data_IF_188642763323
#
_entry.id   IF_188642763323
#
_cell.length_a   1.000
_cell.length_b   1.000
_cell.length_c   1.000
_cell.angle_alpha   90.00
_cell.angle_beta   90.00
_cell.angle_gamma   90.00
#
_symmetry.space_group_name_H-M   'P 1'
#
loop_
_entity.id
_entity.type
_entity.pdbx_description
1 polymer ?
#
# COMPACT_ATOMS: atom_id res chain seq x y z
N UNK A 1 -15.90 -7.91 6.11
CA UNK A 1 -14.65 -7.13 5.42
C UNK A 1 -13.71 -7.23 6.12
N UNK A 2 -13.55 -6.46 7.51
CA UNK A 2 -12.25 -6.38 8.01
C UNK A 2 -11.40 -7.53 8.05
N UNK A 3 -12.06 -8.77 8.24
CA UNK A 3 -11.51 -10.18 8.67
C UNK A 3 -10.70 -10.67 7.30
N UNK A 4 -10.86 -9.96 6.15
CA UNK A 4 -10.54 -10.08 4.40
C UNK A 4 -9.61 -9.35 3.93
N UNK A 5 -9.32 -8.00 4.72
CA UNK A 5 -8.57 -7.56 4.76
C UNK A 5 -7.56 -7.35 5.72
N UNK A 6 -8.38 -8.77 6.93
CA UNK A 6 -6.05 -8.64 7.32
C UNK A 6 -5.07 -9.43 6.31
N UNK A 7 -5.66 -10.05 5.33
CA UNK A 7 -4.42 -11.23 4.37
C UNK A 7 -3.86 -9.96 4.08
N UNK A 8 -4.33 -8.88 3.30
CA UNK A 8 -3.76 -8.28 2.84
C UNK A 8 -2.25 -7.23 3.89
N UNK A 9 -3.22 -7.14 5.38
CA UNK A 9 -2.09 -6.53 6.07
C UNK A 9 -1.06 -7.69 6.38
N UNK A 10 -0.87 -8.99 6.75
CA UNK A 10 -0.34 -10.22 7.00
C UNK A 10 0.70 -10.28 5.50
N UNK A 11 -0.05 -9.68 4.30
CA UNK A 11 1.33 -9.74 3.50
C UNK A 11 2.09 -8.44 3.68
N UNK A 12 2.01 -7.46 3.88
CA UNK A 12 2.46 -6.54 4.00
C UNK A 12 3.81 -6.02 5.34
N UNK A 13 3.01 -7.05 5.99
CA UNK A 13 3.91 -7.40 7.13
C UNK A 13 4.91 -8.13 6.79
N UNK A 14 4.66 -9.27 6.36
CA UNK A 14 5.82 -9.53 5.60
C UNK A 14 6.57 -9.72 4.63
N UNK A 15 6.25 -8.59 3.75
CA UNK A 15 7.00 -8.00 2.25
C UNK A 15 8.00 -7.39 3.54
N UNK A 16 7.34 -6.61 4.32
CA UNK A 16 8.34 -5.85 5.61
C UNK A 16 9.48 -6.32 6.32
N UNK A 17 8.61 -7.82 6.57
CA UNK A 17 9.93 -8.61 7.57
C UNK A 17 11.14 -9.26 6.34
N UNK A 18 11.01 -9.05 5.12
CA UNK A 18 11.85 -9.60 4.01
C UNK A 18 13.09 -8.01 3.79
N UNK A 19 12.48 -7.17 4.09
CA UNK A 19 13.15 -5.96 3.76
C UNK A 19 13.54 -4.93 4.83
N UNK A 20 15.53 -5.62 4.80
CA UNK A 20 15.90 -4.38 5.44
C UNK A 20 15.75 -2.96 5.74
N UNK A 21 15.85 -2.55 6.55
CA UNK A 21 15.61 -0.81 6.84
C UNK A 21 17.36 0.01 5.94
N UNK A 22 18.49 -0.79 6.03
CA UNK A 22 19.25 -0.27 5.18
C UNK A 22 18.56 -0.15 3.23
N UNK A 23 18.03 -1.16 3.13
CA UNK A 23 17.50 -1.08 1.67
C UNK A 23 16.65 -0.25 1.49
N UNK A 24 15.89 0.04 2.59
CA UNK A 24 14.83 1.00 2.29
C UNK A 24 15.34 2.30 2.24
N UNK A 25 16.19 2.70 2.95
CA UNK A 25 16.93 3.66 3.00
C UNK A 25 18.02 3.95 1.20
N UNK A 26 18.34 2.60 0.92
CA UNK A 26 18.95 2.94 -0.28
C UNK A 26 18.33 3.54 -1.45
N UNK A 27 16.70 2.81 -1.13
CA UNK A 27 15.61 3.32 -1.82
C UNK A 27 15.09 4.12 -1.50
N UNK A 28 15.19 5.53 -1.05
CA UNK A 28 14.56 6.67 -0.77
C UNK A 28 14.54 7.83 -2.12
N UNK A 29 15.44 7.57 -2.72
CA UNK A 29 15.24 8.30 -4.00
C UNK A 29 14.57 7.71 -5.39
N UNK A 30 14.33 6.46 -5.12
CA UNK A 30 13.34 5.85 -5.82
C UNK A 30 11.81 5.65 -5.23
N UNK A 31 11.72 6.13 -4.12
CA UNK A 31 10.96 6.05 -3.15
C UNK A 31 9.62 7.31 -3.56
N UNK A 32 10.59 8.40 -3.21
CA UNK A 32 10.32 9.57 -3.13
C UNK A 32 10.23 10.42 -4.71
N UNK A 33 11.14 10.22 -5.50
CA UNK A 33 10.95 10.46 -6.84
C UNK A 33 10.15 10.11 -7.34
N UNK A 34 10.17 8.48 -8.07
CA UNK A 34 10.00 7.65 -8.82
C UNK A 34 8.23 8.15 -8.31
N UNK A 35 8.08 7.66 -7.06
CA UNK A 35 6.16 7.61 -6.64
C UNK A 35 5.84 9.21 -6.67
N UNK A 36 6.39 10.52 -6.43
CA UNK A 36 6.02 11.42 -6.45
C UNK A 36 5.73 12.14 -7.99
N UNK A 37 6.97 11.33 -9.01
CA UNK A 37 6.26 11.89 -10.00
C UNK A 37 5.28 11.09 -10.99
N UNK A 38 4.68 9.79 -10.04
CA UNK A 38 3.96 8.61 -10.67
C UNK A 38 2.83 9.69 -10.39
N UNK A 39 2.11 10.12 -9.10
CA UNK A 39 1.03 10.49 -8.35
C UNK A 39 0.80 11.74 -8.90
N UNK A 40 1.68 12.40 -9.14
CA UNK A 40 1.14 14.08 -9.37
C UNK A 40 1.30 14.04 -10.83
N UNK A 41 2.07 13.36 -11.84
CA UNK A 41 1.74 12.94 -13.46
C UNK A 41 0.63 12.21 -13.76
N UNK A 42 0.16 11.24 -13.32
CA UNK A 42 -0.87 10.36 -13.68
C UNK A 42 -2.09 11.05 -12.62
N UNK A 43 -2.12 11.23 -11.27
CA UNK A 43 -3.53 12.31 -10.65
C UNK A 43 -3.88 13.76 -11.65
N UNK A 44 -2.60 14.49 -12.21
CA UNK A 44 -3.13 15.62 -13.46
C UNK A 44 -3.80 14.99 -14.49
N UNK A 45 -2.70 13.86 -15.37
CA UNK A 45 -3.82 14.18 -16.19
C UNK A 45 -4.60 13.40 -15.91
N UNK A 46 -5.50 12.57 -15.05
CA UNK A 46 -6.64 11.65 -14.99
C UNK A 46 -7.81 12.84 -14.54
N UNK A 47 -7.00 13.68 -13.67
CA UNK A 47 -8.03 15.10 -13.53
C UNK A 47 -8.32 15.76 -14.69
N UNK A 48 -7.42 15.86 -15.00
CA UNK A 48 -7.95 16.64 -16.70
C UNK A 48 -8.46 15.90 -17.36
N UNK A 49 -8.77 14.90 -17.48
CA UNK A 49 -9.36 13.91 -18.06
C UNK A 49 -11.01 13.96 -17.67
N UNK A 50 -11.29 13.91 -16.06
CA UNK A 50 -12.15 13.81 -15.36
C UNK A 50 -13.02 15.39 -15.87
N UNK A 51 -11.77 16.45 -15.96
CA UNK A 51 -12.30 17.76 -15.43
C UNK A 51 -13.27 18.11 -17.12
N UNK A 52 -12.46 17.57 -18.36
CA UNK A 52 -12.81 18.23 -19.72
C UNK A 52 -14.18 17.03 -20.11
N UNK A 53 -13.45 15.54 -20.07
CA UNK A 53 -14.73 14.77 -20.61
C UNK A 53 -15.96 14.84 -20.04
N UNK A 54 -15.98 14.75 -18.28
CA UNK A 54 -17.16 14.92 -17.74
C UNK A 54 -17.94 16.08 -17.22
N UNK A 55 -16.78 17.18 -17.23
CA UNK A 55 -16.88 18.52 -17.33
C UNK A 55 -17.64 18.65 -15.72
N UNK A 56 -16.97 17.71 -14.84
CA UNK A 56 -16.98 17.86 -12.98
C UNK A 56 -16.32 18.87 -12.99
N UNK A 57 -16.98 19.40 -11.45
CA UNK A 57 -16.29 20.38 -10.58
C UNK A 57 -14.86 20.20 -10.60
N UNK A 58 -14.29 21.27 -10.63
CA UNK A 58 -12.48 21.25 -10.07
C UNK A 58 -12.14 20.37 -8.94
N UNK A 59 -12.43 20.23 -8.20
CA UNK A 59 -12.68 19.58 -6.83
C UNK A 59 -13.23 17.65 -7.00
N UNK A 60 -13.81 17.46 -7.65
CA UNK A 60 -14.54 16.73 -7.80
C UNK A 60 -13.60 15.97 -8.81
N UNK A 61 -12.94 16.76 -9.93
CA UNK A 61 -12.07 16.32 -10.69
C UNK A 61 -10.94 15.56 -10.18
N UNK A 62 -10.06 16.59 -9.11
CA UNK A 62 -8.83 16.26 -8.40
C UNK A 62 -9.00 14.89 -7.64
N UNK A 63 -10.30 14.77 -6.42
CA UNK A 63 -10.12 13.49 -5.80
C UNK A 63 -10.57 12.29 -6.80
N UNK A 64 -11.20 12.21 -7.79
CA UNK A 64 -11.49 11.47 -8.91
C UNK A 64 -10.19 11.14 -9.20
N UNK A 65 -9.32 12.10 -10.40
CA UNK A 65 -7.99 12.25 -10.88
C UNK A 65 -6.90 11.34 -9.86
N UNK A 66 -6.58 11.61 -8.93
CA UNK A 66 -5.70 10.85 -7.45
C UNK A 66 -6.40 9.95 -6.97
N UNK A 67 -7.46 9.76 -7.10
CA UNK A 67 -8.26 8.34 -6.94
C UNK A 67 -7.85 7.08 -7.47
N UNK A 68 -7.86 7.31 -9.07
CA UNK A 68 -7.45 6.51 -9.87
C UNK A 68 -6.01 6.58 -10.26
N UNK A 69 -4.99 7.49 -9.95
CA UNK A 69 -3.59 7.44 -10.02
C UNK A 69 -3.06 6.48 -9.32
N UNK A 70 -3.59 6.07 -8.22
CA UNK A 70 -3.42 5.38 -7.62
C UNK A 70 -3.46 3.77 -7.61
N UNK A 71 -2.43 2.97 -7.07
CA UNK A 71 -2.67 1.03 -7.59
C UNK A 71 -2.71 0.66 -6.64
N UNK A 72 -3.69 -0.77 -6.81
CA UNK A 72 -3.54 -1.89 -5.71
C UNK A 72 -2.48 -2.64 -4.83
N UNK A 73 -2.01 -1.95 -4.06
CA UNK A 73 -0.84 -2.45 -2.96
C UNK A 73 -0.59 -3.95 -3.22
N UNK A 74 -2.22 -4.69 -2.58
CA UNK A 74 -2.22 -6.04 -2.36
C UNK A 74 -1.99 -6.94 -3.49
N UNK A 75 -3.00 -6.25 -4.19
CA UNK A 75 -2.81 -7.44 -5.84
C UNK A 75 -1.38 -7.50 -6.29
N UNK A 76 -0.94 -5.50 -6.76
CA UNK A 76 0.50 -5.89 -7.70
C UNK A 76 2.02 -6.52 -6.50
N UNK A 77 1.82 -6.81 -4.95
CA UNK A 77 2.40 -7.21 -4.05
C UNK A 77 2.45 -8.65 -4.39
N UNK A 78 1.24 -9.14 -3.63
CA UNK A 78 0.94 -10.52 -4.51
C UNK A 78 1.72 -11.35 -5.42
N UNK A 79 0.81 -10.45 -6.58
CA UNK A 79 1.43 -10.56 -8.18
C UNK A 79 2.92 -10.88 -8.58
N UNK A 80 3.80 -9.74 -7.79
CA UNK A 80 5.28 -9.52 -8.52
C UNK A 80 6.16 -10.80 -6.88
N UNK A 81 4.98 -11.17 -6.01
CA UNK A 81 6.11 -12.30 -5.08
C UNK A 81 5.70 -13.65 -5.68
N UNK A 82 4.33 -14.04 -6.26
CA UNK A 82 3.94 -15.35 -7.05
C UNK A 82 5.00 -15.68 -7.77
N UNK A 83 4.91 -14.41 -8.90
CA UNK A 83 6.30 -14.69 -9.93
C UNK A 83 7.77 -14.19 -9.74
N UNK A 84 7.68 -14.52 -8.52
CA UNK A 84 9.04 -14.17 -7.73
C UNK A 84 10.21 -13.02 -8.35
N UNK A 85 9.15 -11.94 -8.78
CA UNK A 85 9.66 -11.03 -9.45
C UNK A 85 10.18 -9.14 -8.67
N UNK A 86 9.71 -9.48 -7.79
CA UNK A 86 9.84 -8.20 -6.40
C UNK A 86 11.54 -8.01 -6.25
N UNK A 87 12.57 -8.71 -6.99
CA UNK A 87 13.75 -8.36 -6.61
C UNK A 87 14.39 -8.07 -7.81
N UNK A 88 13.26 -7.91 -9.36
CA UNK A 88 13.71 -7.62 -10.17
C UNK A 88 13.82 -6.01 -10.34
N UNK A 89 14.48 -4.90 -11.08
CA UNK A 89 13.99 -3.74 -11.51
C UNK A 89 13.20 -2.95 -11.41
N UNK A 90 12.13 -3.81 -12.41
CA UNK A 90 10.93 -3.01 -12.45
C UNK A 90 9.91 -3.44 -10.71
N UNK A 91 10.28 -4.68 -10.35
CA UNK A 91 9.74 -5.01 -9.52
C UNK A 91 10.07 -4.14 -7.86
N UNK A 92 11.22 -3.92 -8.01
CA UNK A 92 11.83 -2.85 -6.61
C UNK A 92 11.08 -1.56 -7.17
N UNK A 93 11.00 -0.95 -8.29
CA UNK A 93 10.65 0.20 -8.75
C UNK A 93 8.81 0.28 -8.57
N UNK A 94 7.84 -0.37 -8.74
CA UNK A 94 6.31 -0.68 -8.25
C UNK A 94 6.96 -0.89 -7.00
N UNK A 95 7.38 -1.32 -6.54
CA UNK A 95 7.42 -1.64 -4.81
C UNK A 95 7.37 0.11 -4.43
N UNK A 96 8.39 0.85 -4.64
CA UNK A 96 9.19 2.04 -4.46
C UNK A 96 7.41 2.77 -4.39
N UNK A 97 7.40 2.92 -5.64
CA UNK A 97 5.93 3.76 -6.20
C UNK A 97 4.65 3.26 -5.15
N UNK A 98 4.42 2.35 -5.16
CA UNK A 98 3.41 1.81 -3.95
C UNK A 98 3.72 2.05 -2.89
N UNK A 99 4.89 2.29 -2.21
CA UNK A 99 5.15 2.47 -0.70
C UNK A 99 4.74 4.20 -0.73
N UNK A 100 4.80 4.86 -1.47
CA UNK A 100 5.18 6.35 -1.59
C UNK A 100 3.37 6.51 -2.03
N UNK A 101 2.87 5.61 -2.33
CA UNK A 101 1.13 6.16 -2.61
C UNK A 101 0.57 5.49 -1.40
N UNK A 102 1.17 4.76 -0.86
CA UNK A 102 0.38 4.46 1.00
C UNK A 102 0.45 5.58 1.67
N UNK A 103 1.74 6.47 1.57
CA UNK A 103 2.08 7.49 2.32
C UNK A 103 1.42 8.99 2.13
N UNK A 104 1.31 9.04 0.41
CA UNK A 104 0.90 10.16 -0.18
C UNK A 104 -0.77 10.01 0.07
N UNK A 105 -1.55 8.67 0.24
CA UNK A 105 -3.06 8.34 0.46
C UNK A 105 -3.28 9.34 1.41
N UNK A 106 -2.30 9.36 2.59
CA UNK A 106 -3.16 10.09 3.95
C UNK A 106 -3.13 11.68 3.82
N UNK A 107 -2.19 12.63 2.88
CA UNK A 107 -2.77 14.24 2.60
C UNK A 107 -3.20 13.73 1.72
N UNK A 108 -4.00 12.94 0.58
CA UNK A 108 -4.86 13.08 0.11
C UNK A 108 -6.14 12.87 0.75
N UNK A 109 -6.62 11.91 1.12
CA UNK A 109 -7.71 12.06 2.18
C UNK A 109 -7.92 13.09 3.16
N UNK A 110 -6.72 13.71 3.28
CA UNK A 110 -6.77 14.73 4.42
C UNK A 110 -7.48 16.02 3.54
N UNK A 111 -7.39 16.35 2.35
CA UNK A 111 -7.82 17.63 1.60
C UNK A 111 -9.62 17.20 1.01
N UNK A 112 -9.89 15.96 0.69
CA UNK A 112 -11.00 15.73 0.51
C UNK A 112 -12.22 16.26 1.50
N UNK A 113 -12.46 16.84 2.79
CA UNK A 113 -13.17 17.28 3.49
C UNK A 113 -12.94 18.91 3.60
N UNK A 114 -11.50 19.79 3.32
CA UNK A 114 -11.67 20.73 2.58
C UNK A 114 -11.68 21.48 1.53
N UNK A 115 -12.20 20.54 0.37
CA UNK A 115 -12.72 20.86 -0.79
C UNK A 115 -14.35 20.69 -1.04
N UNK A 116 -14.70 19.67 0.09
CA UNK A 116 -16.00 19.35 0.07
C UNK A 116 -16.73 21.06 1.04
N UNK A 117 -15.78 21.87 1.65
CA UNK A 117 -16.23 23.02 2.76
C UNK A 117 -16.88 22.09 3.96
N UNK A 118 -16.84 21.18 4.26
CA UNK A 118 -17.00 20.90 5.32
C UNK A 118 -16.08 21.18 6.20
N UNK A 119 -16.86 21.64 7.51
CA UNK A 119 -15.54 22.19 8.51
C UNK A 119 -15.04 21.05 9.15
N UNK A 120 -13.65 21.05 8.82
CA UNK A 120 -12.80 19.55 9.28
C UNK A 120 -12.32 19.40 10.74
N UNK A 121 -12.75 19.07 11.57
CA UNK A 121 -12.78 19.50 13.17
C UNK A 121 -11.38 19.07 13.25
N UNK A 122 -10.27 18.12 12.85
CA UNK A 122 -9.36 17.55 12.89
C UNK A 122 -8.37 17.41 12.20
N UNK A 123 -7.66 17.94 11.43
CA UNK A 123 -7.06 17.94 10.91
C UNK A 123 -5.64 19.16 11.03
N UNK A 124 -5.55 19.77 12.00
CA UNK A 124 -4.61 20.25 12.76
C UNK A 124 -3.69 20.07 12.82
N UNK A 125 -2.27 21.20 12.91
CA UNK A 125 -1.07 20.56 13.69
C UNK A 125 -1.02 19.24 14.57
N UNK A 126 -1.89 18.87 15.28
CA UNK A 126 -2.34 18.52 16.53
C UNK A 126 -2.36 16.46 15.48
N UNK A 127 -2.68 16.29 14.16
CA UNK A 127 -3.01 15.69 13.75
C UNK A 127 -1.75 14.96 13.04
N UNK A 128 -0.81 16.22 12.51
CA UNK A 128 0.79 15.94 11.80
C UNK A 128 1.37 15.44 12.92
N UNK A 129 1.18 15.96 14.00
CA UNK A 129 2.21 15.64 15.77
C UNK A 129 1.78 14.24 15.91
N UNK A 130 0.37 13.86 16.04
CA UNK A 130 0.40 12.59 16.41
C UNK A 130 0.49 11.43 15.05
N UNK A 131 0.67 11.66 14.60
CA UNK A 131 1.10 10.89 13.10
C UNK A 131 2.87 10.47 13.49
N UNK A 132 3.32 11.57 13.55
CA UNK A 132 4.89 11.63 13.77
C UNK A 132 4.97 11.09 15.20
N UNK A 133 4.51 11.32 15.98
CA UNK A 133 4.55 10.75 17.30
C UNK A 133 4.29 9.12 17.38
N UNK A 134 3.23 8.47 16.81
CA UNK A 134 2.79 7.25 16.83
C UNK A 134 4.19 6.36 15.72
N UNK A 135 4.58 7.01 14.88
CA UNK A 135 5.82 6.22 14.03
C UNK A 135 6.95 6.61 15.02
N UNK A 136 7.40 7.33 15.61
CA UNK A 136 8.21 7.70 16.38
C UNK A 136 8.33 6.49 17.84
N UNK A 137 6.90 6.69 18.51
CA UNK A 137 6.24 5.55 19.19
C UNK A 137 6.40 3.68 19.02
N UNK A 138 6.07 3.95 17.51
CA UNK A 138 6.31 2.43 17.04
C UNK A 138 7.73 1.91 17.14
N UNK A 139 8.32 2.96 16.68
CA UNK A 139 9.80 2.26 16.89
C UNK A 139 10.63 2.55 17.94
N UNK A 140 10.40 3.25 18.84
CA UNK A 140 11.16 3.22 20.28
C UNK A 140 9.94 1.44 21.02
N UNK A 141 9.16 1.71 20.50
CA UNK A 141 8.04 0.50 20.97
C UNK A 141 9.11 -1.04 20.00
N UNK A 142 9.54 -1.19 19.39
CA UNK A 142 9.93 -2.12 18.25
C UNK A 142 11.46 -2.14 19.02
N UNK A 143 12.19 -1.47 19.70
CA UNK A 143 13.52 -1.54 19.78
C UNK A 143 13.23 -2.01 21.38
N UNK A 144 12.85 -1.34 22.44
CA UNK A 144 12.78 -1.62 23.59
C UNK A 144 11.83 -2.74 24.19
N UNK A 145 10.99 -3.06 23.79
CA UNK A 145 9.46 -3.62 24.07
C UNK A 145 9.45 -4.82 22.92
N UNK A 146 9.31 -4.83 21.88
CA UNK A 146 9.03 -6.04 20.96
C UNK A 146 10.05 -6.98 20.85
N UNK A 147 11.62 -6.55 21.12
CA UNK A 147 12.99 -7.43 20.59
C UNK A 147 12.90 -8.25 22.42
N UNK A 148 13.14 -7.62 23.60
CA UNK A 148 13.12 -8.51 24.57
C UNK A 148 11.86 -9.58 24.65
N UNK A 149 10.84 -9.05 24.89
CA UNK A 149 9.60 -9.66 24.48
C UNK A 149 9.46 -11.13 23.79
N UNK A 150 9.89 -10.99 22.49
CA UNK A 150 10.44 -12.15 21.79
C UNK A 150 11.48 -12.93 22.79
N UNK A 151 12.52 -12.30 22.59
CA UNK A 151 13.61 -13.12 23.62
C UNK A 151 12.82 -14.05 24.82
N UNK A 152 12.03 -13.19 25.60
CA UNK A 152 10.93 -13.66 26.57
C UNK A 152 10.20 -15.05 26.42
N UNK A 153 9.71 -14.85 25.03
CA UNK A 153 8.65 -15.72 24.48
C UNK A 153 9.39 -16.95 24.02
N UNK A 154 10.24 -16.76 23.38
CA UNK A 154 11.68 -17.97 22.75
C UNK A 154 12.08 -18.78 23.81
N UNK A 155 12.17 -17.85 24.85
CA UNK A 155 12.98 -19.29 25.98
C UNK A 155 12.00 -20.22 26.34
N UNK A 156 10.76 -20.06 26.06
CA UNK A 156 9.50 -21.14 26.27
C UNK A 156 9.45 -22.28 25.68
N UNK A 157 10.28 -21.98 24.41
CA UNK A 157 10.42 -23.52 23.44
C UNK A 157 8.95 -23.44 22.90
N UNK A 158 8.20 -23.04 23.15
CA UNK A 158 6.65 -22.80 21.94
C UNK A 158 6.47 -22.13 20.94
N UNK A 159 6.39 -22.62 20.03
CA UNK A 159 6.13 -22.51 18.59
C UNK A 159 4.69 -21.19 18.73
N UNK A 160 3.63 -22.13 19.16
CA UNK A 160 2.49 -21.46 19.23
C UNK A 160 2.58 -20.12 20.36
N UNK A 161 3.75 -19.75 21.29
CA UNK A 161 3.36 -18.39 21.68
C UNK A 161 3.77 -17.06 20.46
N UNK A 162 5.23 -17.76 19.95
CA UNK A 162 5.68 -16.95 18.81
C UNK A 162 4.43 -16.27 17.87
N UNK A 163 3.76 -17.27 17.44
CA UNK A 163 2.86 -16.97 16.70
C UNK A 163 1.90 -16.17 17.57
N UNK A 164 1.35 -16.16 18.29
CA UNK A 164 0.62 -15.66 19.03
C UNK A 164 0.62 -14.12 19.26
N UNK A 165 1.91 -14.14 19.86
CA UNK A 165 2.48 -12.27 20.23
C UNK A 165 2.67 -11.92 18.93
N UNK A 166 3.43 -12.75 17.53
CA UNK A 166 3.20 -11.91 16.62
C UNK A 166 1.81 -11.57 15.92
N UNK A 167 0.95 -12.25 15.98
CA UNK A 167 -0.20 -11.66 15.58
C UNK A 167 -1.13 -10.07 16.43
N UNK A 168 -0.43 -10.94 17.69
CA UNK A 168 -1.49 -9.77 18.69
C UNK A 168 -0.70 -8.28 18.25
N UNK A 169 1.09 -8.54 18.18
CA UNK A 169 1.65 -7.17 17.52
C UNK A 169 0.82 -6.43 16.54
N UNK A 170 0.75 -7.27 15.08
CA UNK A 170 -0.34 -6.69 13.73
C UNK A 170 -0.94 -6.14 14.38
N UNK A 171 -2.02 -6.81 14.69
CA UNK A 171 -3.48 -6.50 15.14
C UNK A 171 -3.50 -5.51 15.74
N UNK A 172 -2.87 -5.41 17.44
CA UNK A 172 -2.58 -3.70 18.07
C UNK A 172 -1.84 -2.58 17.11
N UNK A 173 -0.86 -3.02 16.27
CA UNK A 173 -0.22 -1.42 15.39
C UNK A 173 -1.68 -1.49 14.15
N UNK A 174 -2.06 -2.22 13.95
CA UNK A 174 -3.25 -2.41 12.76
C UNK A 174 -4.34 -1.49 13.53
N UNK A 175 -4.81 -1.70 14.96
CA UNK A 175 -5.78 -0.91 15.33
C UNK A 175 -5.54 0.88 15.56
N UNK A 176 -4.32 0.62 16.16
CA UNK A 176 -3.90 1.65 16.39
C UNK A 176 -3.71 2.51 15.34
N UNK A 177 -3.32 2.19 14.07
CA UNK A 177 -3.39 2.48 12.90
C UNK A 177 -4.60 3.29 12.26
N UNK A 178 -5.66 2.53 12.38
CA UNK A 178 -6.91 2.95 11.96
C UNK A 178 -7.74 3.95 12.74
N UNK A 179 -7.49 3.86 13.86
CA UNK A 179 -8.09 4.70 15.29
C UNK A 179 -7.00 6.21 15.10
N UNK A 180 -6.14 6.42 13.95
CA UNK A 180 -5.44 7.65 13.83
C UNK A 180 -5.75 7.76 12.06
N UNK A 181 -6.66 7.24 11.83
CA UNK A 181 -7.12 7.16 10.08
C UNK A 181 -5.53 7.03 9.06
N UNK A 182 -4.35 6.92 9.57
CA UNK A 182 -3.38 6.00 8.82
C UNK A 182 -3.39 4.75 8.29
N UNK A 183 -2.62 4.14 6.85
CA UNK A 183 -3.05 2.91 5.98
C UNK A 183 -2.53 2.55 7.22
N UNK A 184 -3.12 1.06 7.28
CA UNK A 184 -3.43 -0.17 8.26
C UNK A 184 -2.19 -0.95 7.55
N UNK A 185 -2.18 -1.14 6.10
CA UNK A 185 -1.00 -1.97 5.32
C UNK A 185 0.29 -1.02 5.45
N UNK A 186 0.71 0.05 5.54
CA UNK A 186 2.04 0.86 5.97
C UNK A 186 1.95 0.75 7.21
N UNK A 187 1.37 0.59 8.06
CA UNK A 187 1.65 0.49 9.47
C UNK A 187 2.29 -1.31 10.12
N UNK A 188 1.75 -2.05 9.00
CA UNK A 188 1.84 -3.53 9.20
C UNK A 188 3.73 -3.50 8.40
N UNK A 189 3.57 -3.24 7.36
CA UNK A 189 4.80 -3.00 6.67
C UNK A 189 5.35 -2.32 7.48
N UNK A 190 5.48 -1.47 8.01
CA UNK A 190 6.57 -0.93 8.90
C UNK A 190 6.56 -1.58 10.08
N UNK A 191 5.95 -2.27 10.85
CA UNK A 191 5.74 -3.31 11.63
C UNK A 191 7.23 -4.47 11.68
N UNK A 192 6.72 -4.73 10.44
CA UNK A 192 8.02 -6.10 9.42
C UNK A 192 9.31 -5.55 9.84
N UNK A 193 9.09 -4.68 9.08
CA UNK A 193 10.76 -3.53 8.90
C UNK A 193 11.40 -3.24 9.87
N UNK A 194 10.98 -2.97 10.96
CA UNK A 194 11.54 -3.17 12.65
C UNK A 194 11.66 -3.99 12.92
N UNK A 195 10.61 -5.22 12.73
CA UNK A 195 11.08 -6.69 13.13
C UNK A 195 12.15 -7.29 12.24
N UNK A 196 12.12 -7.25 11.44
CA UNK A 196 13.42 -7.42 9.86
C UNK A 196 14.69 -7.98 10.46
N UNK A 197 15.00 -7.09 11.54
CA UNK A 197 16.84 -7.01 12.10
C UNK A 197 16.29 -8.44 13.20
N UNK A 198 15.55 -8.51 13.75
CA UNK A 198 15.03 -9.22 15.07
C UNK A 198 15.95 -11.09 14.87
N UNK A 199 16.36 -11.20 15.77
CA UNK A 199 16.98 -12.95 15.31
C UNK A 199 15.71 -13.92 15.38
N UNK A 200 14.15 -13.28 15.76
CA UNK A 200 12.96 -14.01 15.45
C UNK A 200 12.18 -14.14 13.88
N UNK A 201 12.74 -13.11 13.44
CA UNK A 201 12.50 -13.01 11.76
C UNK A 201 11.85 -14.54 11.27
N UNK A 202 12.44 -15.14 10.97
CA UNK A 202 11.77 -16.46 10.18
C UNK A 202 11.40 -17.22 11.15
N UNK A 203 11.07 -17.50 12.38
CA UNK A 203 10.13 -18.36 12.85
C UNK A 203 8.74 -17.29 13.00
N UNK A 204 8.89 -15.81 12.82
CA UNK A 204 7.69 -15.22 12.71
C UNK A 204 6.96 -15.53 11.52
N UNK A 205 7.96 -15.26 10.36
CA UNK A 205 7.84 -15.23 9.16
C UNK A 205 7.18 -16.46 8.98
N UNK A 206 7.71 -17.51 9.43
CA UNK A 206 7.06 -18.92 8.70
C UNK A 206 5.88 -19.67 9.57
N UNK A 207 5.43 -18.57 10.90
CA UNK A 207 4.16 -18.51 11.70
C UNK A 207 3.61 -18.37 11.08
N UNK A 208 3.49 -17.01 10.63
CA UNK A 208 2.46 -16.24 10.04
C UNK A 208 1.89 -16.38 8.37
N UNK A 209 3.28 -16.97 7.88
CA UNK A 209 2.77 -17.35 6.14
C UNK A 209 1.85 -18.04 5.75
N UNK A 210 1.07 -19.32 6.55
CA UNK A 210 0.12 -20.00 5.78
C UNK A 210 -1.19 -19.02 6.26
N UNK A 211 -1.00 -18.45 7.17
CA UNK A 211 -2.38 -17.24 7.50
C UNK A 211 -2.51 -16.14 6.18
N UNK A 212 -1.25 -15.92 5.83
CA UNK A 212 -1.45 -14.93 4.59
C UNK A 212 -2.18 -15.39 3.61
N UNK A 213 -2.10 -16.45 3.09
CA UNK A 213 -2.18 -16.97 1.67
C UNK A 213 -4.19 -17.57 2.43
N UNK A 214 -4.61 -17.55 3.19
CA UNK A 214 -5.91 -17.92 3.28
C UNK A 214 -6.62 -16.45 3.10
N UNK A 215 -6.03 -15.76 4.40
CA UNK A 215 -7.14 -14.73 4.27
C UNK A 215 -6.78 -13.81 3.20
N UNK A 216 -5.69 -13.69 1.99
CA UNK A 216 -5.74 -13.08 1.06
C UNK A 216 -6.40 -13.60 -0.32
N UNK A 217 -6.66 -14.94 0.10
CA UNK A 217 -7.79 -15.53 -0.92
C UNK A 217 -9.06 -15.35 -0.35
N UNK A 218 -9.57 -15.11 1.08
CA UNK A 218 -10.83 -14.75 1.54
C UNK A 218 -11.14 -12.85 1.45
N UNK A 219 -9.91 -12.63 1.08
CA UNK A 219 -10.03 -11.08 0.62
C UNK A 219 -10.86 -11.05 -0.61
N UNK A 220 -9.99 -11.49 -1.94
CA UNK A 220 -10.38 -11.52 -3.31
C UNK A 220 -11.84 -12.08 -3.82
N UNK A 221 -12.26 -12.70 -2.61
CA UNK A 221 -13.49 -13.53 -2.80
C UNK A 221 -14.31 -12.39 -2.14
N UNK A 222 -14.01 -11.83 -1.44
CA UNK A 222 -15.16 -10.92 -0.74
C UNK A 222 -15.10 -9.62 -1.89
N UNK A 223 -14.04 -9.19 -2.32
CA UNK A 223 -14.11 -8.18 -3.27
C UNK A 223 -15.10 -8.46 -4.65
N UNK A 224 -14.68 -10.16 -4.86
CA UNK A 224 -15.23 -10.50 -6.25
C UNK A 224 -16.98 -10.76 -5.33
N UNK A 225 -17.35 -11.04 -4.80
CA UNK A 225 -18.60 -10.64 -4.26
C UNK A 225 -19.23 -9.66 -3.81
N UNK A 226 -18.33 -8.68 -3.50
CA UNK A 226 -19.36 -7.21 -3.46
C UNK A 226 -19.28 -6.29 -5.24
N UNK A 227 -19.40 -6.69 -5.94
CA UNK A 227 -18.75 -6.32 -7.15
C UNK A 227 -20.58 -6.26 -7.64
N UNK A 228 -21.34 -5.48 -8.09
CA UNK A 228 -22.69 -5.40 -8.31
C UNK A 228 -22.37 -5.84 -10.25
N UNK A 229 -22.93 -6.86 -10.32
CA UNK A 229 -23.00 -7.52 -12.02
C UNK A 229 -23.89 -7.04 -12.91
N UNK A 230 -24.79 -6.40 -11.73
CA UNK A 230 -26.00 -5.83 -12.58
C UNK A 230 -25.70 -4.68 -13.77
N UNK A 231 -24.51 -3.62 -12.96
CA UNK A 231 -24.30 -2.46 -13.78
C UNK A 231 -23.62 -3.20 -14.77
N UNK A 232 -22.58 -4.45 -14.89
CA UNK A 232 -21.74 -4.41 -16.05
C UNK A 232 -22.59 -5.05 -17.21
N UNK A 233 -23.92 -5.46 -16.46
CA UNK A 233 -24.50 -6.39 -17.88
C UNK A 233 -25.94 -4.57 -18.07
N UNK A 234 -26.08 -3.87 -17.96
CA UNK A 234 -27.02 -2.31 -18.01
C UNK A 234 -25.60 -1.76 -18.82
N UNK A 235 -24.62 -1.66 -18.81
CA UNK A 235 -23.53 -0.60 -19.34
C UNK A 235 -22.17 -0.95 -19.62
N UNK A 236 -22.40 -2.69 -20.46
CA UNK A 236 -20.61 -3.16 -20.74
C UNK A 236 -19.90 -2.02 -21.05
N UNK A 237 -20.18 -1.70 -21.97
CA UNK A 237 -19.32 -0.41 -23.20
C UNK A 237 -18.92 0.49 -21.88
N UNK A 238 -19.47 1.18 -21.34
CA UNK A 238 -18.94 2.20 -20.47
C UNK A 238 -17.98 1.96 -19.44
N UNK A 239 -18.56 0.60 -18.69
CA UNK A 239 -17.66 0.02 -17.64
C UNK A 239 -16.47 -1.40 -18.46
N UNK A 240 -16.55 -1.78 -19.23
CA UNK A 240 -15.32 -3.00 -19.65
C UNK A 240 -14.69 -1.55 -20.62
N UNK A 241 -14.75 -0.67 -21.39
CA UNK A 241 -14.66 0.59 -22.37
C UNK A 241 -13.66 1.38 -20.94
N UNK A 242 -14.29 2.03 -20.15
CA UNK A 242 -13.62 2.75 -18.74
C UNK A 242 -12.56 2.09 -18.83
N UNK A 243 -12.75 0.70 -17.89
CA UNK A 243 -11.44 0.13 -17.47
C UNK A 243 -10.51 -0.13 -18.16
N UNK A 244 -10.90 -0.52 -19.75
CA UNK A 244 -9.67 -0.78 -20.47
C UNK A 244 -9.25 0.63 -20.90
N UNK A 245 -9.61 1.16 -21.28
CA UNK A 245 -8.85 3.04 -21.34
C UNK A 245 -8.61 3.64 -20.09
N UNK A 246 -8.69 3.67 -18.63
CA UNK A 246 -8.18 4.11 -17.54
C UNK A 246 -6.28 2.91 -18.12
N UNK A 247 -6.49 1.66 -17.81
CA UNK A 247 -5.31 0.69 -17.93
C UNK A 247 -4.49 1.32 -19.11
N UNK A 248 -5.07 1.63 -20.04
CA UNK A 248 -4.19 1.96 -20.90
C UNK A 248 -3.51 3.24 -21.06
N UNK A 249 -4.40 4.45 -20.48
CA UNK A 249 -3.92 5.32 -20.56
C UNK A 249 -2.75 5.30 -18.95
N UNK A 250 -3.00 4.46 -17.89
CA UNK A 250 -2.07 4.66 -16.37
C UNK A 250 -0.72 3.95 -16.91
N UNK A 251 -0.84 2.80 -17.93
CA UNK A 251 0.37 2.18 -18.48
C UNK A 251 1.45 2.97 -19.32
N UNK A 252 0.65 3.74 -20.55
CA UNK A 252 1.25 4.74 -21.06
C UNK A 252 2.10 5.88 -20.40
N UNK A 253 1.28 6.56 -19.35
CA UNK A 253 2.10 6.85 -18.35
C UNK A 253 3.01 6.77 -17.57
N UNK A 254 3.10 5.68 -16.94
CA UNK A 254 3.70 5.08 -16.45
C UNK A 254 5.24 4.54 -17.45
N UNK A 255 5.11 4.11 -18.39
CA UNK A 255 5.84 3.50 -19.21
C UNK A 255 6.80 4.87 -19.71
N UNK A 256 6.32 6.12 -19.74
CA UNK A 256 6.82 7.37 -20.42
C UNK A 256 7.48 8.34 -19.15
N UNK A 257 6.96 8.00 -18.11
CA UNK A 257 7.91 8.17 -17.01
C UNK A 257 9.09 7.47 -16.71
N UNK A 258 9.18 6.06 -16.43
CA UNK A 258 10.26 4.93 -16.37
C UNK A 258 11.06 5.42 -17.84
N UNK A 259 10.96 5.55 -18.87
CA UNK A 259 11.23 5.77 -19.77
C UNK A 259 12.08 7.49 -19.76
N UNK A 260 11.86 8.32 -19.40
CA UNK A 260 12.52 9.17 -19.19
C UNK A 260 13.28 9.38 -18.21
N UNK A 261 13.19 8.38 -16.92
CA UNK A 261 14.14 7.71 -16.06
C UNK A 261 15.17 6.86 -16.91
N UNK A 262 15.05 7.28 -18.02
CA UNK A 262 16.49 5.86 -19.12
C UNK A 262 16.20 4.75 -19.08
N UNK A 263 14.95 3.91 -18.23
CA UNK A 263 14.68 2.53 -17.79
C UNK A 263 14.86 2.34 -19.58
N UNK A 264 15.29 0.35 -19.62
CA UNK A 264 15.18 -0.31 -20.92
C UNK A 264 13.48 -0.51 -21.00
N UNK A 265 13.00 -0.34 -22.27
CA UNK A 265 12.04 -0.65 -23.32
C UNK A 265 11.51 -1.51 -22.31
N UNK A 266 11.68 -2.89 -22.05
CA UNK A 266 11.01 -3.91 -21.34
C UNK A 266 11.15 -3.64 -19.64
N UNK A 267 11.60 -3.42 -18.70
CA UNK A 267 11.03 -2.33 -17.87
C UNK A 267 10.06 -1.79 -17.45
N UNK A 268 10.28 -0.51 -18.72
CA UNK A 268 9.18 0.41 -18.72
C UNK A 268 7.81 -0.12 -18.70
N UNK A 269 7.51 -1.10 -19.78
CA UNK A 269 6.66 -1.76 -20.18
C UNK A 269 5.79 -2.21 -18.97
N UNK A 270 6.91 -3.34 -18.38
CA UNK A 270 6.43 -4.38 -17.16
C UNK A 270 5.96 -3.31 -15.98
N UNK A 271 6.80 -2.36 -15.35
CA UNK A 271 6.30 -1.53 -14.53
C UNK A 271 4.93 -0.59 -14.77
N UNK A 272 4.82 -0.60 -16.65
CA UNK A 272 3.43 0.20 -16.67
C UNK A 272 2.47 -0.84 -16.71
N UNK A 273 2.47 -1.50 -16.99
CA UNK A 273 1.03 -2.51 -17.22
C UNK A 273 1.01 -3.00 -15.67
N UNK A 274 2.22 -3.80 -15.09
CA UNK A 274 2.22 -3.80 -13.04
C UNK A 274 1.21 -2.93 -12.32
N UNK A 275 1.72 -1.37 -12.78
CA UNK A 275 0.92 -0.65 -11.95
C UNK A 275 -0.40 0.29 -12.57
N UNK A 276 -1.16 -0.27 -13.92
CA UNK A 276 -1.91 0.00 -14.33
C UNK A 276 -3.07 0.01 -14.24
N UNK A 277 -3.75 -0.56 -12.86
CA UNK A 277 -4.64 -1.17 -11.94
C UNK A 277 -5.38 -0.49 -11.45
#
# INVERSE_FOLDING_TARGET
>A
MELAEFGVILLMFLIGLELRPQRLWEMRDSIFVMGSLQVLISGAILMLIVLLLFQQQLSVSFVIGFALALSSTAFVLQLLTEKQQLNTTYGQQSFSILLFQDIAAIPLLAIIPLLAGTESTHHGVAYFAAIIATFTGLFLFSRYVMRPFFRFVAKSGATELITAVGLFIILAVVLLMDTLGISTTLGAFLTGVLLADSEFRHEVEASIAPFKGLLLGLFFMTVGMTTQLSLLIEMPLLIIGGAVSLLLIKTLILTAIARYKKYSWNNSLLLGTCLAQ
#
